data_IF_900434320215
#
_entry.id   IF_900434320215
#
_cell.length_a   1.000
_cell.length_b   1.000
_cell.length_c   1.000
_cell.angle_alpha   90.00
_cell.angle_beta   90.00
_cell.angle_gamma   90.00
#
_symmetry.space_group_name_H-M   'P 1'
#
loop_
_entity.id
_entity.type
_entity.pdbx_description
1 polymer ?
#
# COMPACT_ATOMS: atom_id res chain seq x y z
N UNK A 1 -21.41 -34.99 73.89
CA UNK A 1 -19.73 -36.03 74.09
C UNK A 1 -19.57 -37.18 72.93
N UNK A 2 -19.35 -37.05 71.83
CA UNK A 2 -18.87 -37.83 71.37
C UNK A 2 -17.50 -37.74 70.30
N UNK A 3 -16.53 -37.70 70.88
CA UNK A 3 -14.97 -37.77 70.41
C UNK A 3 -15.37 -38.66 69.23
N UNK A 4 -15.17 -38.35 67.91
CA UNK A 4 -14.75 -39.53 66.74
C UNK A 4 -13.13 -39.10 66.28
N UNK A 5 -12.00 -39.59 67.01
CA UNK A 5 -10.49 -39.25 66.40
C UNK A 5 -10.78 -39.63 65.00
N UNK A 6 -9.81 -38.90 63.88
CA UNK A 6 -9.90 -39.42 62.83
C UNK A 6 -8.21 -39.33 62.96
N UNK A 7 -7.86 -40.82 62.51
CA UNK A 7 -6.08 -41.72 62.10
C UNK A 7 -6.05 -40.52 61.07
N UNK A 8 -4.35 -40.27 61.12
CA UNK A 8 -3.95 -39.52 59.50
C UNK A 8 -3.44 -40.62 58.83
N UNK A 9 -4.35 -40.92 57.63
CA UNK A 9 -4.04 -41.95 56.26
C UNK A 9 -2.56 -41.64 56.13
N UNK A 10 -2.21 -42.51 55.34
CA UNK A 10 -0.69 -42.24 54.80
C UNK A 10 -0.39 -41.73 53.32
N UNK A 11 0.37 -40.61 53.43
CA UNK A 11 0.83 -40.75 52.28
C UNK A 11 1.46 -41.14 51.51
N UNK A 12 0.76 -42.04 50.19
CA UNK A 12 1.41 -42.94 49.39
C UNK A 12 2.12 -42.03 48.56
N UNK A 13 3.48 -43.12 49.25
CA UNK A 13 5.21 -42.88 48.54
C UNK A 13 5.09 -42.38 46.65
N UNK A 14 5.29 -41.05 46.66
CA UNK A 14 5.72 -40.85 45.04
C UNK A 14 6.48 -41.85 44.38
N UNK A 15 6.29 -42.48 43.80
CA UNK A 15 7.41 -43.48 42.99
C UNK A 15 7.97 -42.75 42.09
N UNK A 16 9.46 -42.57 42.56
CA UNK A 16 10.96 -41.57 42.10
C UNK A 16 11.49 -42.22 41.01
N UNK A 17 10.61 -42.84 40.18
CA UNK A 17 10.95 -43.49 38.78
C UNK A 17 10.21 -43.24 37.52
N UNK A 18 9.31 -41.68 38.20
CA UNK A 18 9.03 -40.73 37.19
C UNK A 18 9.74 -39.29 37.07
N UNK A 19 11.39 -39.64 37.16
CA UNK A 19 12.13 -38.67 37.24
C UNK A 19 11.77 -38.41 35.48
N UNK A 20 11.37 -37.07 35.53
CA UNK A 20 11.43 -36.37 34.33
C UNK A 20 12.75 -36.98 33.44
N UNK A 21 12.48 -37.50 32.75
CA UNK A 21 12.79 -37.36 31.18
C UNK A 21 13.26 -36.17 30.49
N UNK A 22 14.60 -35.62 30.21
CA UNK A 22 14.91 -34.83 29.77
C UNK A 22 14.50 -34.21 28.42
N UNK A 23 13.29 -32.98 28.36
CA UNK A 23 12.82 -32.74 27.19
C UNK A 23 14.13 -32.13 26.46
N UNK A 24 14.55 -33.47 25.47
CA UNK A 24 15.53 -33.50 24.80
C UNK A 24 15.09 -32.02 23.85
N UNK A 25 15.59 -31.39 23.44
CA UNK A 25 14.78 -30.23 22.36
C UNK A 25 15.01 -30.69 21.11
N UNK A 26 13.91 -30.47 19.99
CA UNK A 26 14.37 -31.06 18.55
C UNK A 26 15.85 -30.53 18.73
N UNK A 27 16.59 -29.86 18.57
CA UNK A 27 17.97 -29.76 18.40
C UNK A 27 18.38 -30.45 19.02
N UNK A 28 18.65 -30.82 20.18
CA UNK A 28 19.56 -32.05 20.79
C UNK A 28 19.42 -33.60 20.02
N UNK A 29 18.01 -33.82 19.42
CA UNK A 29 17.88 -34.90 18.67
C UNK A 29 18.80 -34.77 17.42
N UNK A 30 18.36 -33.75 16.71
CA UNK A 30 18.56 -33.25 15.54
C UNK A 30 20.36 -33.37 15.33
N UNK A 31 20.62 -32.78 16.65
CA UNK A 31 21.94 -32.92 17.06
C UNK A 31 22.53 -34.15 17.02
N UNK A 32 22.25 -35.25 17.71
CA UNK A 32 22.30 -36.64 18.00
C UNK A 32 22.25 -37.52 16.38
N UNK A 33 21.18 -36.93 15.52
CA UNK A 33 20.93 -38.02 14.29
C UNK A 33 22.32 -37.54 13.41
N UNK A 34 23.41 -36.23 14.06
CA UNK A 34 24.03 -35.79 12.53
C UNK A 34 23.67 -34.92 11.57
N UNK A 35 21.97 -34.70 11.69
CA UNK A 35 21.33 -33.61 11.01
C UNK A 35 21.84 -32.23 11.25
N UNK A 36 22.49 -31.62 10.26
CA UNK A 36 22.89 -29.90 10.13
C UNK A 36 21.24 -29.12 9.97
N UNK A 37 20.75 -28.84 11.01
CA UNK A 37 20.06 -28.15 11.21
C UNK A 37 20.72 -26.71 10.21
N UNK A 38 20.55 -26.60 8.61
CA UNK A 38 20.79 -25.48 8.07
C UNK A 38 19.76 -24.01 8.56
N UNK A 39 19.98 -23.28 9.29
CA UNK A 39 19.24 -22.19 9.68
C UNK A 39 18.82 -21.40 8.23
N UNK A 40 18.00 -21.94 7.88
CA UNK A 40 17.19 -21.34 6.88
C UNK A 40 16.73 -19.67 7.56
N UNK A 41 17.07 -18.55 6.34
CA UNK A 41 16.86 -17.19 6.75
C UNK A 41 15.30 -17.53 6.68
N UNK A 42 14.14 -16.22 7.18
CA UNK A 42 13.00 -15.71 7.19
C UNK A 42 13.02 -15.75 6.27
N UNK A 43 13.71 -14.50 5.32
CA UNK A 43 13.13 -14.33 4.13
C UNK A 43 13.04 -15.88 3.14
N UNK A 44 14.01 -16.85 3.11
CA UNK A 44 13.78 -17.71 2.22
C UNK A 44 12.55 -19.08 2.50
N UNK A 45 12.15 -18.96 3.71
CA UNK A 45 10.56 -19.24 3.91
C UNK A 45 9.80 -18.22 3.38
N UNK A 46 9.70 -16.91 3.88
CA UNK A 46 8.56 -16.52 2.90
C UNK A 46 8.13 -16.40 1.67
N UNK A 47 9.71 -15.90 0.60
CA UNK A 47 9.49 -16.78 -0.60
C UNK A 47 9.44 -18.04 -1.05
N UNK A 48 9.45 -19.40 -0.31
CA UNK A 48 9.10 -20.32 -0.91
C UNK A 48 7.43 -20.66 -0.48
N UNK A 49 7.02 -20.11 0.57
CA UNK A 49 5.45 -19.54 0.78
C UNK A 49 4.57 -18.96 -0.03
N UNK A 50 5.35 -17.51 -0.38
CA UNK A 50 4.48 -16.64 -1.69
C UNK A 50 4.67 -17.87 -2.70
N UNK A 51 5.48 -18.43 -3.36
CA UNK A 51 5.58 -18.97 -4.61
C UNK A 51 4.39 -19.72 -4.79
N UNK A 52 3.74 -20.66 -3.45
CA UNK A 52 3.06 -21.62 -3.34
C UNK A 52 1.93 -20.95 -3.47
N UNK A 53 1.56 -20.17 -3.27
CA UNK A 53 -0.31 -19.33 -3.33
C UNK A 53 -0.30 -18.78 -4.91
N UNK A 54 -1.33 -19.93 -5.59
CA UNK A 54 -0.84 -19.38 -7.36
C UNK A 54 -1.69 -18.33 -7.58
N UNK A 55 -2.52 -17.77 -6.66
CA UNK A 55 -3.49 -16.70 -6.86
C UNK A 55 -2.42 -15.50 -6.72
N UNK A 56 -1.39 -15.31 -6.03
CA UNK A 56 -0.27 -14.57 -5.54
C UNK A 56 0.36 -13.99 -6.69
N UNK A 57 1.11 -15.54 -7.17
CA UNK A 57 1.90 -15.54 -8.17
C UNK A 57 1.30 -15.06 -9.56
N UNK A 58 0.07 -15.87 -9.82
CA UNK A 58 -0.32 -14.97 -10.99
C UNK A 58 -0.66 -13.31 -10.92
N UNK A 59 -1.25 -12.96 -10.12
CA UNK A 59 -1.18 -11.25 -9.98
C UNK A 59 -0.27 -10.90 -9.65
N UNK A 60 0.91 -11.35 -9.41
CA UNK A 60 1.79 -10.72 -9.28
C UNK A 60 2.71 -10.57 -10.87
N UNK A 61 2.46 -11.61 -11.78
CA UNK A 61 3.00 -11.62 -13.03
C UNK A 61 2.09 -10.82 -13.88
N UNK A 62 0.81 -10.54 -13.70
CA UNK A 62 -0.18 -9.56 -13.97
C UNK A 62 0.05 -8.07 -13.51
N UNK A 63 1.07 -8.06 -12.48
CA UNK A 63 1.43 -6.81 -11.81
C UNK A 63 2.83 -6.15 -12.49
N UNK A 64 3.44 -7.46 -13.06
CA UNK A 64 4.74 -6.86 -13.85
C UNK A 64 4.56 -6.76 -15.01
N UNK A 65 3.56 -7.44 -15.51
CA UNK A 65 2.95 -6.50 -16.88
C UNK A 65 2.39 -5.10 -17.00
N UNK A 66 1.81 -4.93 -16.13
CA UNK A 66 1.04 -3.51 -16.27
C UNK A 66 2.10 -2.15 -15.35
N UNK A 67 3.31 -3.07 -15.09
CA UNK A 67 4.41 -2.36 -14.53
C UNK A 67 5.54 -1.86 -15.85
N UNK A 68 5.44 -3.20 -16.88
CA UNK A 68 6.47 -2.81 -18.07
C UNK A 68 5.54 -1.92 -19.34
N UNK A 69 4.07 -2.01 -19.10
CA UNK A 69 3.34 -1.20 -20.40
C UNK A 69 3.84 -0.10 -19.39
N UNK A 70 3.55 0.10 -17.88
CA UNK A 70 4.36 1.45 -17.75
C UNK A 70 5.32 2.44 -17.64
N UNK A 71 5.96 1.60 -17.46
CA UNK A 71 7.54 1.97 -18.10
C UNK A 71 7.55 2.21 -19.51
N UNK A 72 7.22 1.30 -19.72
CA UNK A 72 7.24 1.32 -21.44
C UNK A 72 6.68 2.40 -22.10
N UNK A 73 5.58 3.17 -21.49
CA UNK A 73 4.29 3.67 -22.12
C UNK A 73 4.58 4.06 -23.28
N UNK A 74 5.72 5.31 -23.45
CA UNK A 74 6.28 5.97 -24.98
C UNK A 74 6.71 4.94 -25.85
N UNK A 75 7.13 3.58 -25.59
CA UNK A 75 7.35 2.12 -26.77
C UNK A 75 5.97 1.95 -27.23
N UNK A 76 5.59 1.43 -26.57
CA UNK A 76 4.53 0.45 -26.45
C UNK A 76 3.24 1.14 -27.38
N UNK A 77 2.86 2.39 -26.74
CA UNK A 77 1.71 3.14 -27.27
C UNK A 77 1.78 2.97 -29.15
N UNK A 78 0.69 3.18 -29.53
CA UNK A 78 1.33 2.94 -31.17
C UNK A 78 0.72 4.69 -31.75
N UNK A 79 0.32 5.68 -30.25
CA UNK A 79 -0.03 6.94 -30.68
C UNK A 79 0.33 8.42 -29.31
N UNK A 80 0.64 9.39 -29.76
CA UNK A 80 0.89 10.48 -28.97
C UNK A 80 -0.71 10.44 -27.68
N UNK A 81 -0.69 10.45 -26.47
CA UNK A 81 -1.75 10.68 -25.43
C UNK A 81 -3.14 11.65 -26.07
N UNK A 82 -1.96 12.60 -26.53
CA UNK A 82 -2.82 14.10 -26.93
C UNK A 82 -3.14 13.65 -28.60
N UNK A 83 -2.77 12.86 -29.36
CA UNK A 83 -2.42 13.06 -30.64
C UNK A 83 -4.13 12.83 -31.18
N UNK A 84 -4.25 13.91 -31.95
CA UNK A 84 -5.66 13.72 -32.47
C UNK A 84 -5.35 12.99 -34.04
N UNK A 85 -6.20 11.99 -34.33
CA UNK A 85 -6.41 11.93 -36.30
C UNK A 85 -7.82 12.07 -36.38
N UNK A 86 -7.74 13.46 -37.18
CA UNK A 86 -8.94 13.87 -37.66
C UNK A 86 -9.72 12.98 -38.44
N UNK A 87 -8.38 12.22 -39.62
CA UNK A 87 -8.46 11.24 -40.80
C UNK A 87 -9.62 10.02 -40.87
N UNK A 88 -9.68 9.56 -38.84
CA UNK A 88 -10.38 8.52 -38.72
C UNK A 88 -11.38 8.44 -37.45
N UNK A 89 -11.71 10.02 -37.43
CA UNK A 89 -13.36 9.96 -36.95
C UNK A 89 -13.96 9.77 -38.11
N UNK A 90 -15.58 9.61 -37.50
CA UNK A 90 -16.22 8.90 -38.84
C UNK A 90 -16.96 10.77 -39.38
N UNK A 91 -16.60 10.99 -40.99
CA UNK A 91 -17.15 12.53 -41.06
C UNK A 91 -18.91 12.55 -41.14
N UNK A 92 -19.45 11.29 -41.22
CA UNK A 92 -20.77 11.97 -40.94
C UNK A 92 -21.64 12.11 -39.64
N UNK A 93 -20.64 11.47 -38.43
CA UNK A 93 -21.66 11.49 -37.15
C UNK A 93 -20.61 12.26 -36.07
N UNK A 94 -19.54 12.76 -36.83
CA UNK A 94 -18.23 13.09 -35.69
C UNK A 94 -18.24 12.55 -34.45
N UNK A 95 -18.54 11.02 -34.47
CA UNK A 95 -18.73 9.93 -33.40
C UNK A 95 -17.16 9.36 -33.22
N UNK A 96 -16.44 9.25 -31.56
CA UNK A 96 -15.74 8.44 -32.02
C UNK A 96 -15.69 7.30 -32.55
N UNK A 97 -14.65 6.49 -32.83
CA UNK A 97 -14.39 5.05 -33.82
C UNK A 97 -14.62 3.92 -32.77
N UNK A 98 -15.73 3.16 -32.98
CA UNK A 98 -15.54 1.95 -32.09
C UNK A 98 -14.73 1.02 -32.29
N UNK A 99 -13.95 -0.17 -31.29
CA UNK A 99 -13.04 -1.08 -31.67
C UNK A 99 -13.06 -1.78 -32.61
N UNK A 100 -11.73 -1.33 -33.70
CA UNK A 100 -11.84 -2.28 -34.51
C UNK A 100 -10.57 -3.30 -35.03
N UNK A 101 -10.58 -4.41 -35.67
CA UNK A 101 -8.77 -4.83 -36.22
C UNK A 101 -8.56 -4.44 -37.23
N UNK A 102 -8.61 -3.09 -37.51
CA UNK A 102 -8.05 -2.59 -38.82
C UNK A 102 -6.38 -2.25 -38.91
N UNK A 103 -6.28 -2.16 -38.03
CA UNK A 103 -4.73 -1.96 -37.73
C UNK A 103 -4.48 -0.61 -37.49
N UNK A 104 -5.28 0.24 -37.29
CA UNK A 104 -4.94 1.96 -36.60
C UNK A 104 -5.60 1.51 -34.88
N UNK A 105 -6.95 1.66 -35.15
CA UNK A 105 -7.27 2.17 -33.69
C UNK A 105 -7.60 0.82 -32.89
N UNK A 106 -6.83 -0.20 -32.25
CA UNK A 106 -7.79 -1.24 -31.45
C UNK A 106 -8.49 -1.31 -30.80
N UNK A 107 -8.51 -0.03 -29.89
CA UNK A 107 -9.58 0.08 -28.76
C UNK A 107 -10.89 1.51 -29.20
N UNK A 108 -10.54 2.06 -30.57
CA UNK A 108 -11.64 2.89 -30.79
C UNK A 108 -10.75 4.15 -30.54
N UNK A 109 -11.34 4.86 -31.05
CA UNK A 109 -11.05 6.20 -30.82
C UNK A 109 -11.85 7.23 -29.08
N UNK A 110 -11.73 8.05 -28.95
CA UNK A 110 -12.46 9.12 -27.99
C UNK A 110 -13.19 10.16 -28.70
N UNK A 111 -13.65 10.83 -28.28
CA UNK A 111 -14.51 11.83 -28.68
C UNK A 111 -13.94 12.77 -29.73
N UNK A 112 -12.52 13.36 -29.19
CA UNK A 112 -11.30 14.05 -29.63
C UNK A 112 -10.82 13.44 -30.69
N UNK A 113 -11.44 12.31 -31.08
CA UNK A 113 -10.27 11.32 -32.13
C UNK A 113 -9.24 11.21 -31.90
N UNK A 114 -8.53 10.74 -30.52
CA UNK A 114 -7.92 10.45 -30.06
C UNK A 114 -7.73 8.60 -29.58
N UNK A 115 -6.44 8.14 -29.81
CA UNK A 115 -6.12 6.47 -29.91
C UNK A 115 -6.29 6.56 -28.11
N UNK A 116 -7.69 5.26 -28.09
CA UNK A 116 -7.82 4.70 -27.05
C UNK A 116 -6.59 4.29 -26.47
N UNK A 117 -6.42 3.13 -26.90
CA UNK A 117 -5.68 2.29 -26.48
C UNK A 117 -4.03 2.94 -26.10
N UNK A 118 -3.73 3.72 -26.64
CA UNK A 118 -2.33 4.38 -26.04
C UNK A 118 -2.70 5.47 -24.59
N UNK A 119 -4.51 6.06 -24.81
CA UNK A 119 -4.85 6.75 -23.76
C UNK A 119 -4.60 5.82 -22.21
N UNK A 120 -5.04 4.81 -22.79
CA UNK A 120 -5.06 3.33 -21.80
C UNK A 120 -3.83 3.39 -21.08
N UNK A 121 -2.67 3.06 -22.31
CA UNK A 121 -1.34 3.02 -21.65
C UNK A 121 -0.77 3.99 -20.80
N UNK A 122 -0.89 5.25 -21.38
CA UNK A 122 -0.69 6.20 -20.61
C UNK A 122 -1.21 6.82 -19.47
N UNK A 123 -2.63 6.52 -19.04
CA UNK A 123 -3.61 6.17 -18.36
C UNK A 123 -2.67 5.36 -17.02
N UNK A 124 -2.72 3.89 -17.30
CA UNK A 124 -1.85 2.86 -16.65
C UNK A 124 -0.94 3.56 -15.44
N UNK A 125 0.21 4.20 -17.00
CA UNK A 125 1.52 4.36 -16.43
C UNK A 125 1.15 5.76 -14.85
N UNK A 126 0.38 6.46 -15.39
CA UNK A 126 -0.29 7.80 -14.61
C UNK A 126 -0.30 7.21 -12.98
N UNK A 127 -1.71 6.31 -12.84
CA UNK A 127 -2.24 6.02 -11.75
C UNK A 127 -1.22 5.16 -11.23
N UNK A 128 -0.70 4.31 -11.79
CA UNK A 128 0.36 3.13 -10.89
C UNK A 128 1.60 3.92 -10.44
N UNK A 129 2.15 5.37 -11.11
CA UNK A 129 3.10 6.33 -10.84
C UNK A 129 2.90 6.61 -9.27
N UNK A 130 1.16 7.37 -9.71
CA UNK A 130 0.78 7.95 -7.88
C UNK A 130 0.56 6.91 -7.15
N UNK A 131 0.02 5.83 -6.87
CA UNK A 131 -0.69 4.92 -6.12
C UNK A 131 0.92 4.53 -5.56
N UNK A 132 1.94 4.26 -6.22
CA UNK A 132 3.23 3.92 -5.96
C UNK A 132 3.83 5.05 -4.88
N UNK A 133 3.86 6.13 -5.84
CA UNK A 133 4.34 7.24 -5.03
C UNK A 133 3.80 7.81 -3.55
N UNK A 134 2.31 7.57 -3.76
CA UNK A 134 1.50 7.51 -2.10
C UNK A 134 2.03 6.65 -1.18
N UNK A 135 1.98 5.55 -1.57
CA UNK A 135 2.49 4.19 -1.13
C UNK A 135 3.71 4.22 -0.25
N UNK A 136 4.48 4.95 -0.79
CA UNK A 136 6.15 5.10 -0.56
C UNK A 136 5.90 6.14 0.27
N UNK A 137 5.54 7.42 0.41
CA UNK A 137 5.04 8.83 1.13
C UNK A 137 4.17 8.18 3.05
N UNK A 138 3.19 7.79 2.08
CA UNK A 138 2.71 7.56 3.66
C UNK A 138 3.16 6.53 4.42
N UNK A 139 3.76 5.35 3.79
CA UNK A 139 4.55 4.52 4.62
C UNK A 139 5.71 4.82 5.37
N UNK A 140 6.30 5.50 4.51
CA UNK A 140 7.50 6.48 5.72
C UNK A 140 7.40 7.33 6.45
N UNK A 141 6.06 8.19 6.50
CA UNK A 141 5.14 9.13 7.11
C UNK A 141 4.90 7.76 8.11
N UNK A 142 3.60 6.88 7.81
CA UNK A 142 3.12 6.24 8.96
C UNK A 142 4.24 5.25 9.97
N UNK A 143 5.33 4.80 9.30
CA UNK A 143 6.12 4.58 9.96
C UNK A 143 6.81 4.82 10.75
N UNK A 144 7.15 6.38 10.55
CA UNK A 144 8.06 7.29 11.49
C UNK A 144 7.11 7.42 12.37
N UNK A 145 5.82 8.15 12.36
CA UNK A 145 5.11 8.40 13.40
C UNK A 145 4.78 7.59 14.01
N UNK A 146 3.95 6.22 13.88
CA UNK A 146 3.98 4.64 14.67
C UNK A 146 5.12 4.39 15.85
N UNK A 147 6.56 3.82 14.81
CA UNK A 147 7.37 3.98 15.44
C UNK A 147 7.96 4.98 16.75
N UNK A 148 8.23 6.17 16.17
CA UNK A 148 8.19 7.21 17.62
C UNK A 148 7.15 7.32 18.79
N UNK A 149 6.09 7.21 18.42
CA UNK A 149 5.01 7.27 19.29
C UNK A 149 4.99 6.10 20.30
N UNK A 150 5.23 4.50 19.30
CA UNK A 150 5.13 3.20 20.39
C UNK A 150 6.04 2.97 20.84
N UNK A 151 6.98 3.72 20.38
CA UNK A 151 8.32 3.34 21.22
C UNK A 151 8.75 4.21 22.47
N UNK A 152 8.62 5.80 22.67
CA UNK A 152 9.07 6.54 23.34
C UNK A 152 7.45 6.47 24.20
N UNK A 153 6.13 6.24 23.70
CA UNK A 153 4.93 5.94 25.00
C UNK A 153 5.19 7.55 25.31
N UNK A 154 4.05 7.89 27.02
CA UNK A 154 4.15 8.33 27.36
C UNK A 154 3.22 9.88 26.81
N UNK A 155 3.75 11.04 26.84
CA UNK A 155 3.42 12.74 26.40
C UNK A 155 3.69 12.77 25.04
N UNK A 156 4.79 11.67 24.39
CA UNK A 156 4.75 11.98 22.86
C UNK A 156 4.23 10.96 22.00
N UNK A 157 3.46 9.92 23.03
CA UNK A 157 2.79 8.57 22.17
C UNK A 157 1.39 9.84 21.94
N UNK A 158 0.67 10.40 23.14
CA UNK A 158 -0.30 11.19 23.48
C UNK A 158 -0.67 12.32 22.53
N UNK A 159 0.33 13.31 22.26
CA UNK A 159 0.56 14.28 21.27
C UNK A 159 0.16 13.62 19.96
N UNK A 160 1.03 13.01 19.43
CA UNK A 160 1.16 12.12 17.69
C UNK A 160 -0.50 11.76 17.79
N UNK A 161 -0.37 10.43 18.60
CA UNK A 161 -1.98 10.00 18.01
C UNK A 161 -2.89 11.51 18.35
N UNK A 162 -3.41 12.31 19.22
CA UNK A 162 -4.44 13.26 18.91
C UNK A 162 -4.07 13.92 17.89
N UNK A 163 -2.86 14.23 17.30
CA UNK A 163 -3.49 14.62 15.77
C UNK A 163 -3.87 13.91 14.53
N UNK A 164 -3.24 12.59 15.05
CA UNK A 164 -3.76 11.26 14.02
C UNK A 164 -5.30 11.09 14.57
N UNK A 165 -5.24 11.26 15.21
CA UNK A 165 -7.21 10.92 15.51
C UNK A 165 -7.43 12.14 15.07
N UNK A 166 -7.04 13.36 14.58
CA UNK A 166 -7.78 14.89 14.33
C UNK A 166 -7.99 14.37 12.69
N UNK A 167 -6.80 13.43 11.82
CA UNK A 167 -7.37 13.37 10.35
C UNK A 167 -8.02 12.41 10.60
N UNK A 168 -8.38 11.54 11.59
CA UNK A 168 -9.48 10.40 11.20
C UNK A 168 -11.01 10.72 11.66
N UNK A 169 -10.93 12.14 12.50
CA UNK A 169 -12.51 12.62 12.68
C UNK A 169 -13.19 13.66 11.58
N UNK A 170 -12.02 14.58 11.08
CA UNK A 170 -12.42 14.53 9.50
C UNK A 170 -13.19 13.96 8.65
N UNK A 171 -13.93 13.76 7.76
CA UNK A 171 -14.38 12.92 6.65
C UNK A 171 -13.05 12.90 5.35
N UNK A 172 -12.71 11.65 5.53
CA UNK A 172 -11.46 12.32 4.28
C UNK A 172 -11.61 12.54 2.88
N UNK A 173 -12.68 12.16 2.46
CA UNK A 173 -13.67 12.72 1.53
C UNK A 173 -13.30 14.13 1.19
N UNK A 174 -13.99 14.68 2.11
CA UNK A 174 -14.07 16.16 2.55
C UNK A 174 -12.67 17.31 2.62
N UNK A 175 -11.69 16.80 3.39
CA UNK A 175 -10.12 17.13 3.08
C UNK A 175 -10.09 16.91 2.41
N UNK A 176 -9.68 15.68 1.43
CA UNK A 176 -9.58 15.48 -0.19
C UNK A 176 -9.89 16.38 -1.34
N UNK A 177 -11.36 16.51 -1.37
CA UNK A 177 -11.64 17.85 -2.17
C UNK A 177 -11.78 19.28 -1.76
N UNK A 178 -11.09 19.61 -0.94
CA UNK A 178 -10.99 20.54 -0.44
C UNK A 178 -9.38 20.80 -0.41
N UNK A 179 -8.53 19.98 -0.12
CA UNK A 179 -7.63 20.00 -0.61
C UNK A 179 -6.93 20.17 -2.35
N UNK A 180 -7.70 19.31 -2.90
CA UNK A 180 -7.69 19.19 -4.56
C UNK A 180 -8.06 20.71 -5.54
N UNK A 181 -9.28 20.98 -4.38
CA UNK A 181 -9.54 22.36 -5.25
C UNK A 181 -8.48 24.08 -4.83
N UNK A 182 -7.67 23.87 -3.64
CA UNK A 182 -7.07 24.17 -3.42
C UNK A 182 -5.61 24.14 -3.99
N UNK A 183 -4.70 23.23 -3.72
CA UNK A 183 -3.83 22.73 -4.10
C UNK A 183 -3.76 22.53 -5.93
N UNK A 184 -4.85 22.20 -6.42
CA UNK A 184 -5.36 22.57 -8.06
C UNK A 184 -4.85 22.03 -8.78
N UNK A 185 -5.50 21.86 -10.13
CA UNK A 185 -6.02 21.20 -11.35
C UNK A 185 -4.62 21.82 -12.47
N UNK A 186 -3.49 22.58 -11.73
CA UNK A 186 -2.63 23.19 -12.83
C UNK A 186 -1.25 22.48 -12.36
N UNK A 187 -0.14 22.64 -13.84
CA UNK A 187 0.99 22.24 -13.54
C UNK A 187 1.54 23.32 -12.92
N UNK A 188 1.13 24.14 -11.92
CA UNK A 188 1.61 25.21 -11.77
C UNK A 188 2.96 25.30 -10.81
N UNK A 189 3.82 26.33 -11.06
CA UNK A 189 5.03 26.12 -9.81
C UNK A 189 4.26 26.59 -8.51
N UNK A 190 4.54 26.04 -7.37
CA UNK A 190 4.48 26.48 -6.56
C UNK A 190 5.62 27.11 -6.16
N UNK A 191 5.68 28.67 -5.59
CA UNK A 191 6.14 29.81 -5.24
C UNK A 191 5.55 30.90 -4.36
N UNK A 192 4.35 30.44 -3.39
CA UNK A 192 4.24 30.68 -2.20
C UNK A 192 3.41 29.60 -1.77
N UNK A 193 3.23 29.34 -0.19
CA UNK A 193 2.10 28.35 0.21
C UNK A 193 0.68 30.18 0.68
N UNK A 194 -0.20 29.87 0.01
CA UNK A 194 -1.58 30.35 0.45
C UNK A 194 -1.71 29.67 1.81
N UNK A 195 -1.66 30.66 3.01
CA UNK A 195 -2.26 30.23 4.42
C UNK A 195 -3.72 30.01 3.95
N UNK A 196 -4.75 28.96 4.51
CA UNK A 196 -6.13 29.40 4.73
C UNK A 196 -6.68 30.03 5.23
N UNK A 197 -7.76 30.57 5.17
CA UNK A 197 -8.90 31.45 5.51
C UNK A 197 -7.87 32.97 5.82
N UNK A 198 -6.64 33.10 5.21
CA UNK A 198 -5.77 34.75 5.19
C UNK A 198 -5.29 35.23 3.87
N UNK A 199 -5.22 36.59 3.52
CA UNK A 199 -4.91 36.72 2.34
C UNK A 199 -3.39 36.77 2.26
N UNK A 200 -2.57 35.92 3.39
CA UNK A 200 -0.87 36.41 3.63
C UNK A 200 -0.57 34.83 2.87
N UNK A 201 0.45 35.22 1.99
CA UNK A 201 0.91 34.20 1.05
C UNK A 201 2.42 34.31 1.58
N UNK A 202 2.98 32.80 2.24
CA UNK A 202 4.48 33.01 2.39
C UNK A 202 5.04 32.36 1.08
N UNK A 203 6.24 33.50 0.36
CA UNK A 203 7.01 33.25 -0.80
C UNK A 203 7.94 32.28 -0.40
N UNK A 204 8.28 30.84 -1.08
CA UNK A 204 8.61 30.04 -0.56
C UNK A 204 10.32 30.53 -1.31
N UNK A 205 11.26 30.16 -0.95
CA UNK A 205 12.56 30.62 -1.56
C UNK A 205 13.41 30.11 -2.45
N UNK A 206 12.46 28.87 -3.44
CA UNK A 206 13.04 27.86 -4.59
C UNK A 206 11.80 27.97 -5.11
N UNK A 207 11.74 27.76 -6.41
CA UNK A 207 10.18 27.19 -6.89
C UNK A 207 10.62 25.61 -7.33
N UNK A 208 9.80 25.15 -6.41
CA UNK A 208 9.23 23.60 -6.48
C UNK A 208 8.47 23.35 -8.35
N UNK A 209 8.78 22.98 -8.63
CA UNK A 209 8.07 22.37 -10.06
C UNK A 209 7.52 21.09 -9.53
N UNK A 210 5.86 21.40 -9.33
CA UNK A 210 5.47 20.07 -8.91
C UNK A 210 4.43 19.81 -10.12
N UNK A 211 4.37 18.54 -10.50
CA UNK A 211 3.65 17.94 -11.96
C UNK A 211 2.04 17.76 -11.01
N UNK A 212 0.93 17.85 -11.69
CA UNK A 212 -0.15 17.49 -11.49
C UNK A 212 -0.16 15.93 -10.34
N UNK A 213 0.24 15.25 -11.35
CA UNK A 213 0.28 13.90 -10.06
C UNK A 213 0.86 14.07 -9.29
N UNK A 214 1.82 14.51 -9.42
CA UNK A 214 2.38 14.86 -7.66
C UNK A 214 1.39 15.25 -6.64
N UNK A 215 1.37 16.15 -7.13
CA UNK A 215 0.15 16.75 -6.04
C UNK A 215 -0.88 16.23 -5.65
N UNK A 216 -1.61 15.11 -6.39
CA UNK A 216 -2.36 14.51 -5.80
C UNK A 216 -2.23 13.27 -5.26
N UNK A 217 -0.76 13.55 -5.56
CA UNK A 217 -0.06 11.72 -4.83
C UNK A 217 0.33 12.09 -3.30
N UNK A 218 0.85 13.39 -3.10
CA UNK A 218 0.99 14.01 -1.56
C UNK A 218 -0.39 14.56 -1.16
N UNK A 219 -1.44 14.76 -1.72
CA UNK A 219 -2.94 15.35 -0.98
C UNK A 219 -3.18 13.37 -0.05
N UNK A 220 -3.39 12.70 -1.20
CA UNK A 220 -3.54 11.16 -0.97
C UNK A 220 -2.44 10.69 0.08
N UNK A 221 -1.10 10.48 0.23
CA UNK A 221 -0.07 10.10 1.23
C UNK A 221 -0.79 10.79 2.38
N UNK A 222 -0.89 12.32 2.23
CA UNK A 222 -1.55 12.83 3.99
C UNK A 222 -2.75 12.31 4.31
N UNK A 223 -3.52 11.31 3.80
CA UNK A 223 -4.99 10.46 4.13
C UNK A 223 -4.24 9.40 4.32
N UNK A 224 -3.78 9.01 3.74
CA UNK A 224 -2.93 7.25 3.85
C UNK A 224 -2.21 6.61 5.10
N UNK A 225 -0.99 7.79 5.63
CA UNK A 225 -0.29 7.63 6.66
C UNK A 225 -0.66 7.23 7.72
N UNK A 226 -1.88 7.48 8.27
CA UNK A 226 -2.88 7.33 9.65
C UNK A 226 -3.43 6.24 9.99
N UNK A 227 -3.57 5.37 9.55
CA UNK A 227 -4.19 3.90 9.75
C UNK A 227 -3.30 3.07 9.50
N UNK A 228 -1.84 3.72 8.86
CA UNK A 228 -0.10 2.73 8.95
C UNK A 228 0.36 2.68 10.48
N UNK A 229 0.38 4.28 11.12
CA UNK A 229 0.93 4.85 12.30
C UNK A 229 0.15 4.08 13.46
N UNK A 230 -0.95 3.85 13.28
CA UNK A 230 -1.34 3.27 14.64
C UNK A 230 -1.09 1.91 14.52
N UNK A 231 -1.12 1.04 13.31
CA UNK A 231 -0.76 -0.22 13.05
C UNK A 231 0.64 -0.65 13.80
N UNK A 232 1.62 0.60 13.06
CA UNK A 232 3.09 0.41 13.38
C UNK A 232 3.44 0.71 15.01
N UNK A 233 2.71 1.94 15.61
CA UNK A 233 2.66 1.84 17.17
C UNK A 233 2.13 1.07 17.38
N UNK A 234 1.22 0.54 17.35
CA UNK A 234 0.82 -1.32 18.29
C UNK A 234 2.06 -1.80 18.21
N UNK A 235 2.41 -2.49 16.96
CA UNK A 235 3.85 -3.36 16.89
C UNK A 235 4.78 -2.38 17.59
N UNK A 236 5.30 -1.65 17.61
CA UNK A 236 6.23 -1.00 18.74
C UNK A 236 5.74 -1.29 20.10
N UNK A 237 4.90 -0.75 20.47
CA UNK A 237 4.49 -1.01 22.16
C UNK A 237 4.59 -2.44 22.41
N UNK A 238 4.69 -3.53 21.27
CA UNK A 238 4.19 -4.84 21.77
C UNK A 238 5.83 -5.36 21.71
N UNK A 239 6.56 -4.94 20.98
CA UNK A 239 7.81 -5.36 20.64
C UNK A 239 9.00 -4.79 21.66
N UNK A 240 8.89 -3.50 22.09
CA UNK A 240 9.79 -2.74 23.10
C UNK A 240 9.79 -3.32 24.14
N UNK A 241 8.66 -4.19 24.95
CA UNK A 241 9.12 -4.49 25.94
C UNK A 241 9.35 -6.15 25.71
N UNK A 242 9.90 -6.44 24.59
CA UNK A 242 10.68 -7.98 24.43
C UNK A 242 12.06 -8.48 25.10
N UNK A 243 12.51 -9.23 25.52
CA UNK A 243 13.57 -9.68 26.30
C UNK A 243 15.14 -9.00 25.51
N UNK A 244 15.12 -9.05 24.20
CA UNK A 244 16.02 -9.01 23.31
C UNK A 244 16.06 -6.91 22.56
N UNK A 245 14.54 -6.24 23.25
CA UNK A 245 14.87 -4.89 23.81
C UNK A 245 15.95 -4.60 24.57
N UNK A 246 15.39 -5.35 25.77
CA UNK A 246 15.79 -4.95 27.17
C UNK A 246 17.57 -5.58 27.22
N UNK A 247 17.94 -6.19 26.52
CA UNK A 247 19.16 -6.54 26.36
C UNK A 247 20.21 -5.75 26.03
N UNK A 248 19.66 -4.92 24.51
CA UNK A 248 19.79 -4.27 23.49
C UNK A 248 20.38 -3.10 24.62
N UNK A 249 19.00 -2.77 25.38
CA UNK A 249 19.40 -1.30 26.41
C UNK A 249 20.57 -1.64 27.18
N UNK A 250 20.19 -2.98 28.28
CA UNK A 250 21.52 -3.13 28.82
C UNK A 250 23.01 -3.12 28.43
N UNK A 251 23.32 -3.45 27.13
CA UNK A 251 24.32 -3.10 25.98
C UNK A 251 24.89 -1.96 25.86
N UNK A 252 23.83 -0.63 26.33
CA UNK A 252 24.32 0.65 26.07
C UNK A 252 23.45 1.10 24.74
N UNK A 253 22.83 0.55 23.83
CA UNK A 253 22.55 1.04 22.69
C UNK A 253 21.49 1.93 22.83
N UNK A 254 21.89 2.60 21.51
CA UNK A 254 20.97 4.05 21.83
C UNK A 254 19.49 3.68 21.60
N UNK A 255 18.88 4.39 21.70
CA UNK A 255 16.96 4.50 21.05
C UNK A 255 17.01 4.51 19.30
N UNK A 256 17.45 5.36 18.82
CA UNK A 256 17.65 5.08 17.42
C UNK A 256 17.74 3.78 16.88
N UNK A 257 19.10 3.43 17.63
CA UNK A 257 20.17 2.04 16.97
C UNK A 257 19.10 0.70 16.95
N UNK A 258 18.47 0.91 18.52
CA UNK A 258 17.11 -0.16 18.72
C UNK A 258 16.12 -0.08 18.25
N UNK A 259 15.14 1.23 17.36
CA UNK A 259 14.21 1.40 17.07
C UNK A 259 15.11 0.70 15.55
N UNK A 260 15.89 1.12 14.97
CA UNK A 260 16.23 0.82 13.62
C UNK A 260 16.74 -0.36 12.89
N UNK A 261 17.60 -1.04 14.13
CA UNK A 261 18.28 -2.58 14.09
C UNK A 261 17.91 -3.67 15.19
N UNK A 262 17.22 -3.35 15.80
CA UNK A 262 16.40 -4.34 16.57
C UNK A 262 14.50 -4.43 16.57
N UNK A 263 14.01 -3.10 16.37
CA UNK A 263 12.36 -3.58 16.45
C UNK A 263 12.13 -3.23 15.15
N UNK A 264 12.14 -2.20 14.58
CA UNK A 264 11.93 -2.16 13.38
C UNK A 264 11.72 -3.34 11.81
N UNK A 265 12.94 -4.14 11.81
CA UNK A 265 13.39 -5.25 11.12
C UNK A 265 12.23 -6.05 11.56
N UNK A 266 11.99 -6.32 12.41
CA UNK A 266 10.75 -7.11 13.32
C UNK A 266 8.89 -7.01 12.74
N UNK A 267 8.70 -5.43 12.53
CA UNK A 267 7.86 -4.77 11.90
C UNK A 267 7.41 -4.90 10.35
N UNK A 268 8.56 -5.20 9.50
CA UNK A 268 8.79 -5.13 8.32
C UNK A 268 7.84 -6.11 7.55
N UNK A 269 7.51 -7.19 7.87
CA UNK A 269 6.61 -7.54 7.20
C UNK A 269 4.69 -7.26 7.03
N UNK A 270 4.10 -6.99 8.80
CA UNK A 270 3.53 -6.18 8.51
C UNK A 270 3.16 -4.91 8.25
N UNK A 271 4.72 -4.22 7.73
CA UNK A 271 4.61 -3.01 7.38
C UNK A 271 3.98 -3.05 5.89
N UNK A 272 5.19 -3.91 5.01
CA UNK A 272 4.74 -4.36 3.46
C UNK A 272 3.23 -4.76 3.88
N UNK A 273 2.83 -5.33 4.09
CA UNK A 273 1.17 -6.04 3.68
C UNK A 273 0.45 -5.13 3.80
N UNK A 274 0.47 -4.39 4.71
CA UNK A 274 -0.24 -2.73 4.62
C UNK A 274 0.34 -1.93 3.86
N UNK A 275 1.03 -1.74 3.36
CA UNK A 275 1.90 -0.77 2.32
C UNK A 275 0.85 -1.69 1.08
N UNK A 276 0.81 -2.44 1.09
CA UNK A 276 0.10 -3.23 -0.66
C UNK A 276 -1.01 -2.58 -0.29
N UNK A 277 -2.12 -2.86 0.64
CA UNK A 277 -3.32 -1.88 0.82
C UNK A 277 -3.80 -0.81 0.59
N UNK A 278 -2.46 0.51 0.59
CA UNK A 278 -2.77 1.46 0.45
C UNK A 278 -2.13 1.77 -0.90
N UNK A 279 -1.86 0.95 -1.32
CA UNK A 279 -1.37 0.93 -3.39
C UNK A 279 -2.78 0.76 -4.27
N UNK A 280 -3.42 -0.01 -3.36
CA UNK A 280 -4.67 -0.67 -3.84
C UNK A 280 -5.81 0.54 -3.37
N UNK A 281 -5.68 1.21 -2.31
CA UNK A 281 -6.61 1.98 -1.96
C UNK A 281 -6.18 3.38 -2.81
N UNK A 282 -4.91 3.59 -3.07
CA UNK A 282 -4.66 5.18 -3.56
C UNK A 282 -5.22 4.70 -4.81
N UNK A 283 -4.59 3.99 -5.85
CA UNK A 283 -5.82 3.82 -6.82
C UNK A 283 -7.34 4.27 -7.40
N UNK A 284 -7.91 3.67 -6.36
CA UNK A 284 -9.48 3.46 -6.07
C UNK A 284 -9.88 4.93 -5.73
N UNK A 285 -8.81 5.39 -4.89
CA UNK A 285 -9.46 6.94 -4.23
C UNK A 285 -8.80 7.87 -5.51
N UNK A 286 -7.88 7.42 -6.23
CA UNK A 286 -7.38 8.77 -7.24
C UNK A 286 -8.62 8.37 -8.50
N UNK A 287 -9.10 7.04 -8.90
CA UNK A 287 -9.65 7.22 -9.42
C UNK A 287 -11.70 7.94 -9.62
N UNK A 288 -11.72 7.76 -7.59
CA UNK A 288 -12.83 8.22 -7.23
C UNK A 288 -12.55 9.84 -7.49
N UNK A 289 -11.32 10.22 -7.20
CA UNK A 289 -11.35 12.14 -7.15
C UNK A 289 -11.13 12.17 -8.53
N UNK A 290 -10.55 11.77 -9.57
CA UNK A 290 -11.03 12.09 -11.25
C UNK A 290 -12.52 11.98 -11.32
N UNK A 291 -12.96 10.99 -10.67
CA UNK A 291 -14.62 10.90 -11.09
C UNK A 291 -15.09 12.03 -10.68
N UNK A 292 -15.19 12.60 -9.73
CA UNK A 292 -15.71 13.86 -8.70
C UNK A 292 -15.28 15.21 -9.41
N UNK A 293 -14.27 15.04 -10.17
CA UNK A 293 -13.73 16.31 -10.79
C UNK A 293 -12.15 17.08 -10.56
N UNK A 294 -12.27 16.28 -9.36
CA UNK A 294 -10.72 17.01 -9.35
C UNK A 294 -9.17 16.02 -9.59
N UNK A 295 -9.30 14.88 -9.67
CA UNK A 295 -8.26 14.63 -9.93
C UNK A 295 -7.24 14.93 -11.04
N UNK A 296 -6.77 13.97 -12.32
CA UNK A 296 -5.55 14.56 -12.42
C UNK A 296 -6.53 15.03 -14.05
N UNK A 297 -6.05 16.06 -14.12
CA UNK A 297 -6.88 16.60 -15.51
C UNK A 297 -5.80 16.87 -16.58
N UNK A 298 -6.31 17.00 -18.16
CA UNK A 298 -5.67 16.77 -19.50
C UNK A 298 -4.18 18.25 -19.05
N UNK A 299 -3.20 17.80 -20.08
CA UNK A 299 -3.20 17.03 -21.14
C UNK A 299 -3.03 15.82 -20.55
N UNK A 300 -2.75 15.16 -19.10
CA UNK A 300 -2.59 14.07 -18.70
C UNK A 300 -3.30 12.83 -18.44
N UNK A 301 -3.15 11.86 -18.98
CA UNK A 301 -4.17 10.74 -19.11
C UNK A 301 -4.06 9.69 -17.50
N UNK A 302 -5.13 9.81 -17.21
CA UNK A 302 -5.39 8.87 -15.91
C UNK A 302 -6.37 7.90 -16.27
N UNK A 303 -6.18 6.78 -15.54
CA UNK A 303 -7.58 6.05 -15.22
C UNK A 303 -9.27 6.53 -15.37
N UNK A 304 -8.98 7.07 -14.14
CA UNK A 304 -10.33 7.71 -13.02
C UNK A 304 -10.71 8.75 -14.40
N UNK A 305 -9.78 9.56 -15.16
CA UNK A 305 -10.83 10.44 -15.78
C UNK A 305 -10.97 9.92 -17.30
N UNK A 306 -10.30 8.54 -17.64
CA UNK A 306 -11.07 7.86 -18.66
C UNK A 306 -12.21 7.65 -18.29
N UNK A 307 -12.39 7.04 -17.68
CA UNK A 307 -14.12 6.56 -17.09
C UNK A 307 -15.39 8.05 -17.33
N UNK A 308 -14.94 9.05 -16.99
CA UNK A 308 -15.83 10.27 -16.74
C UNK A 308 -15.82 10.78 -18.01
N UNK A 309 -14.81 11.05 -18.85
CA UNK A 309 -14.76 11.09 -20.19
C UNK A 309 -15.79 10.49 -21.12
N UNK A 310 -15.30 8.90 -21.04
CA UNK A 310 -16.67 8.12 -21.39
C UNK A 310 -17.92 7.86 -21.33
N UNK A 311 -17.97 8.29 -19.76
CA UNK A 311 -19.42 8.55 -19.07
C UNK A 311 -20.14 9.45 -19.76
N UNK A 312 -19.37 10.71 -20.07
CA UNK A 312 -20.46 12.00 -20.90
C UNK A 312 -21.16 11.46 -21.68
N UNK A 313 -20.64 10.45 -22.94
CA UNK A 313 -21.33 9.87 -23.84
C UNK A 313 -22.68 8.77 -23.83
N UNK A 314 -22.50 8.25 -22.69
CA UNK A 314 -23.15 7.64 -21.94
C UNK A 314 -22.88 6.05 -22.60
N UNK A 315 -24.34 5.06 -23.00
CA UNK A 315 -23.67 3.96 -23.34
C UNK A 315 -23.61 3.56 -24.65
N UNK A 316 -23.70 4.67 -25.56
CA UNK A 316 -23.18 4.43 -27.00
C UNK A 316 -21.35 4.01 -27.09
N UNK A 317 -20.74 4.88 -26.54
CA UNK A 317 -19.34 4.98 -26.92
C UNK A 317 -19.03 4.07 -25.13
N UNK A 318 -19.56 2.46 -24.74
CA UNK A 318 -19.56 1.45 -23.55
C UNK A 318 -17.71 1.43 -23.58
N UNK A 319 -16.83 0.99 -24.49
CA UNK A 319 -15.50 0.68 -24.30
C UNK A 319 -14.37 2.02 -23.77
N UNK A 320 -15.14 3.11 -23.61
CA UNK A 320 -14.48 4.21 -22.91
C UNK A 320 -14.81 4.05 -21.64
N UNK A 321 -15.63 3.74 -20.68
CA UNK A 321 -15.57 3.10 -19.38
C UNK A 321 -15.24 1.99 -19.23
N UNK A 322 -15.58 0.86 -20.16
CA UNK A 322 -15.54 -0.80 -19.88
C UNK A 322 -13.52 -0.93 -19.91
N UNK A 323 -13.09 -0.32 -20.50
CA UNK A 323 -11.78 -0.86 -20.77
C UNK A 323 -10.49 0.10 -19.54
N UNK A 324 -10.86 1.33 -19.50
CA UNK A 324 -10.18 1.54 -18.29
C UNK A 324 -10.79 1.43 -16.80
N UNK A 325 -12.25 1.12 -17.32
CA UNK A 325 -12.44 0.37 -15.27
C UNK A 325 -11.77 -1.20 -15.82
N UNK A 326 -11.53 -2.18 -16.38
CA UNK A 326 -11.27 -3.20 -16.05
C UNK A 326 -10.18 -3.39 -15.28
N UNK A 327 -9.37 -2.13 -16.21
CA UNK A 327 -7.38 -2.02 -16.01
C UNK A 327 -7.66 -1.98 -14.56
N UNK A 328 -8.44 -0.62 -14.05
CA UNK A 328 -8.55 -0.32 -12.08
C UNK A 328 -8.89 -1.49 -11.68
N UNK A 329 -9.83 -1.91 -12.28
CA UNK A 329 -10.27 -3.33 -11.34
C UNK A 329 -9.05 -4.52 -11.40
N UNK A 330 -8.44 -4.74 -12.06
CA UNK A 330 -7.74 -5.74 -12.41
C UNK A 330 -6.30 -5.61 -11.49
N UNK A 331 -5.80 -4.84 -12.18
CA UNK A 331 -5.02 -4.04 -10.80
C UNK A 331 -5.10 -4.16 -9.41
N UNK A 332 -5.92 -3.27 -9.33
CA UNK A 332 -6.17 -3.50 -7.44
C UNK A 332 -6.67 -4.68 -6.96
N UNK A 333 -7.45 -5.69 -7.50
CA UNK A 333 -7.68 -7.14 -7.11
C UNK A 333 -6.14 -7.70 -7.21
N UNK A 334 -5.34 -7.51 -8.21
CA UNK A 334 -4.22 -8.12 -8.36
C UNK A 334 -3.16 -8.12 -6.98
N UNK A 335 -3.40 -6.44 -6.63
CA UNK A 335 -2.45 -5.93 -5.37
C UNK A 335 -2.72 -6.39 -4.01
N UNK A 336 -4.28 -6.46 -3.84
CA UNK A 336 -5.07 -7.10 -3.08
C UNK A 336 -4.40 -9.00 -3.14
N UNK A 337 -4.46 -9.32 -4.22
CA UNK A 337 -4.11 -11.26 -3.73
C UNK A 337 -2.60 -11.40 -3.82
N UNK A 338 -1.59 -10.16 -3.95
CA UNK A 338 -0.20 -9.95 -3.87
C UNK A 338 -0.10 -9.84 -2.36
N UNK A 339 -0.74 -9.07 -1.82
CA UNK A 339 -1.02 -8.69 -0.28
C UNK A 339 -1.45 -9.70 0.30
N UNK A 340 -2.57 -10.34 0.42
CA UNK A 340 -2.33 -11.71 0.69
C UNK A 340 -1.78 -12.35 0.85
N UNK A 341 -0.79 -12.88 -0.29
CA UNK A 341 0.11 -13.31 -0.07
C UNK A 341 1.21 -13.68 0.26
N UNK A 342 1.13 -12.33 0.23
CA UNK A 342 2.67 -12.17 1.50
C UNK A 342 2.19 -11.71 2.79
N UNK A 343 1.07 -11.50 3.14
CA UNK A 343 0.62 -11.74 4.28
C UNK A 343 0.71 -12.85 4.97
N UNK A 344 -0.07 -14.31 4.53
CA UNK A 344 0.46 -15.59 4.42
C UNK A 344 1.93 -16.32 4.79
N UNK A 345 2.65 -15.39 3.70
CA UNK A 345 4.24 -15.68 3.50
C UNK A 345 4.84 -15.79 4.79
N UNK A 346 4.89 -14.03 5.67
CA UNK A 346 5.38 -13.47 6.40
C UNK A 346 4.84 -14.12 7.96
N UNK A 347 3.40 -14.59 7.59
CA UNK A 347 2.88 -14.80 9.37
C UNK A 347 3.64 -15.69 10.06
N UNK A 348 4.29 -15.47 11.36
CA UNK A 348 5.08 -16.48 11.99
C UNK A 348 4.49 -17.84 12.33
N UNK A 349 2.93 -17.40 12.47
CA UNK A 349 1.63 -18.28 14.17
C UNK A 349 1.79 -19.06 12.68
N UNK A 350 1.64 -19.87 11.51
CA UNK A 350 1.60 -20.99 11.16
C UNK A 350 2.49 -21.66 10.78
N UNK A 351 3.65 -21.54 12.24
CA UNK A 351 5.06 -22.81 11.92
C UNK A 351 4.44 -23.79 12.95
N UNK A 352 3.61 -23.95 13.74
CA UNK A 352 2.95 -24.44 14.51
C UNK A 352 2.38 -25.84 14.05
N UNK A 353 1.96 -25.76 12.91
CA UNK A 353 0.57 -26.72 12.32
C UNK A 353 0.98 -27.47 11.42
N UNK A 354 2.32 -27.70 11.46
CA UNK A 354 3.29 -28.72 10.91
C UNK A 354 3.83 -29.73 11.01
#
# INVERSE_FOLDING_TARGET
>A
MVQSTVQPGAVGGADPSIASAPISSEAELAFEAGVELKARSQWSYARTRFFRHKAAVVSLAVLIFFAIVAIFAKQIAPYGYDEIDLEHIDPITGIARSPRLDGHHYLGTDQLGRDYLSRIIYGIRTSLWVAVFVAILATLIGTAVGAISGFYGGHVDNILMRITDLFFTVPGLAILLVAAVYFGSDDSEITEINLPFTSAAIPLPFTIPIYQPMKIGIILAFLFWVALARVVRGLFLSLREKEFVEAAKAAGASDMRIITRHILPNCVGPIVVFTTLIVAGAILTEAFLSFVGYGIQPPNAALGKLIVDGQSEGFTLWWLVVFPGLAIFLIAMCINFVGDGLRDALDPTQRRSR
#
